data_IF_690410688978
#
_entry.id   IF_690410688978
#
_cell.length_a   1.000
_cell.length_b   1.000
_cell.length_c   1.000
_cell.angle_alpha   90.00
_cell.angle_beta   90.00
_cell.angle_gamma   90.00
#
_symmetry.space_group_name_H-M   'P 1'
#
loop_
_entity.id
_entity.type
_entity.pdbx_description
1 polymer ?
#
# COMPACT_ATOMS: atom_id res chain seq x y z
N UNK A 1 7.37 9.54 12.09
CA UNK A 1 8.30 9.99 11.36
C UNK A 1 6.70 11.38 10.21
N UNK A 2 7.96 12.22 9.43
CA UNK A 2 7.07 13.14 9.00
C UNK A 2 6.33 11.98 7.66
N UNK A 3 5.13 11.93 7.44
CA UNK A 3 4.50 11.51 6.22
C UNK A 3 5.39 11.06 4.70
N UNK A 4 6.19 10.13 4.27
CA UNK A 4 6.59 10.25 2.89
C UNK A 4 5.86 9.78 1.39
N UNK A 5 6.22 10.27 0.90
CA UNK A 5 5.18 9.41 -0.56
C UNK A 5 5.48 8.22 -0.69
N UNK A 6 6.13 7.44 -0.06
CA UNK A 6 6.38 5.69 -0.14
C UNK A 6 5.35 5.33 0.79
N UNK A 7 5.46 5.92 2.05
CA UNK A 7 4.43 5.19 2.94
C UNK A 7 3.39 5.24 2.97
N UNK A 8 2.85 6.84 2.39
CA UNK A 8 1.08 6.47 1.69
C UNK A 8 1.02 5.73 0.47
N UNK A 9 2.10 5.63 -0.25
CA UNK A 9 1.66 4.50 -1.56
C UNK A 9 1.91 2.99 -0.30
N UNK A 10 2.00 2.84 0.61
CA UNK A 10 1.86 1.37 1.17
C UNK A 10 1.15 1.68 1.79
N UNK A 11 0.28 2.64 2.63
CA UNK A 11 -0.89 2.37 3.18
C UNK A 11 -2.05 2.42 2.12
N UNK A 12 -1.99 2.66 1.20
CA UNK A 12 -3.09 2.68 -0.18
C UNK A 12 -2.74 0.93 -0.53
N UNK A 13 -2.03 0.57 -0.84
CA UNK A 13 -1.87 -0.79 -1.10
C UNK A 13 -2.24 -1.76 -0.20
N UNK A 14 -1.76 -1.51 1.60
CA UNK A 14 -1.64 -2.08 1.97
C UNK A 14 -3.43 -1.96 2.40
N UNK A 15 -3.66 -1.24 2.56
CA UNK A 15 -5.31 -0.49 2.43
C UNK A 15 -6.09 -1.09 1.40
N UNK A 16 -5.84 -1.60 0.43
CA UNK A 16 -6.70 -2.25 -0.72
C UNK A 16 -6.52 -3.84 -0.93
N UNK A 17 -5.28 -4.34 -0.08
CA UNK A 17 -5.15 -5.66 0.36
C UNK A 17 -6.19 -5.82 1.60
N UNK A 18 -6.35 -5.43 2.59
CA UNK A 18 -6.60 -6.10 3.98
C UNK A 18 -7.12 -4.28 4.85
N UNK A 19 -7.65 -3.69 4.54
CA UNK A 19 -7.90 -2.68 4.99
C UNK A 19 -9.23 -2.92 5.56
N UNK A 20 -10.09 -2.53 6.18
CA UNK A 20 -11.38 -3.24 6.70
C UNK A 20 -12.58 -2.44 5.96
N UNK A 21 -13.90 -3.18 5.81
CA UNK A 21 -14.93 -2.25 5.27
C UNK A 21 -14.88 -1.12 5.92
N UNK A 22 -15.55 0.02 4.64
CA UNK A 22 -15.31 1.42 5.32
C UNK A 22 -13.83 2.18 4.82
N UNK A 23 -13.06 1.41 5.29
CA UNK A 23 -11.51 2.06 4.62
C UNK A 23 -11.31 2.89 3.82
N UNK A 24 -10.63 4.20 3.67
CA UNK A 24 -10.52 5.47 2.92
C UNK A 24 -10.15 5.20 2.21
N UNK A 25 -9.40 3.83 1.57
CA UNK A 25 -8.89 2.99 0.44
C UNK A 25 -10.38 3.34 -0.84
N UNK A 26 -11.15 3.24 -0.32
CA UNK A 26 -13.17 3.15 -1.62
C UNK A 26 -12.94 4.30 -1.64
N UNK A 27 -13.32 5.47 -1.42
CA UNK A 27 -13.40 7.08 -1.64
C UNK A 27 -12.03 7.17 -2.99
N UNK A 28 -10.45 6.42 -2.12
CA UNK A 28 -9.39 6.41 -3.47
C UNK A 28 -9.84 5.75 -4.82
N UNK A 29 -10.19 4.60 -4.70
CA UNK A 29 -10.70 3.62 -5.61
C UNK A 29 -11.72 4.29 -6.23
N UNK A 30 -12.83 5.51 -5.79
CA UNK A 30 -14.02 5.54 -6.59
C UNK A 30 -13.71 6.80 -7.21
N UNK A 31 -12.70 7.73 -6.93
CA UNK A 31 -11.88 8.70 -7.28
C UNK A 31 -11.23 8.20 -8.22
N UNK A 32 -10.42 7.35 -8.68
CA UNK A 32 -9.72 6.40 -9.49
C UNK A 32 -11.02 6.18 -10.52
N UNK A 33 -11.65 5.73 -10.29
CA UNK A 33 -12.84 5.16 -11.01
C UNK A 33 -13.26 6.09 -11.90
N UNK A 34 -13.94 7.53 -11.34
CA UNK A 34 -14.57 8.34 -11.75
C UNK A 34 -13.37 9.13 -12.85
N UNK A 35 -12.29 9.00 -13.14
CA UNK A 35 -10.99 9.73 -13.67
C UNK A 35 -10.15 10.69 -12.82
N UNK A 36 -10.44 11.24 -11.81
CA UNK A 36 -10.43 12.38 -11.13
C UNK A 36 -9.11 12.28 -10.65
N UNK A 37 -8.43 10.90 -10.01
CA UNK A 37 -7.35 10.84 -9.83
C UNK A 37 -6.55 9.60 -10.55
N UNK A 38 -5.22 9.53 -10.71
CA UNK A 38 -4.14 7.90 -11.09
C UNK A 38 -3.33 7.64 -9.75
N UNK A 39 -3.71 6.75 -8.91
CA UNK A 39 -2.96 5.98 -8.20
C UNK A 39 -1.43 6.01 -9.31
N UNK A 40 -0.57 5.87 -8.69
CA UNK A 40 0.76 5.60 -8.54
C UNK A 40 0.83 4.10 -8.05
N UNK A 41 1.38 3.35 -8.57
CA UNK A 41 2.09 1.74 -7.84
C UNK A 41 3.14 1.79 -7.94
N UNK A 42 4.43 2.00 -6.67
CA UNK A 42 5.56 1.90 -6.40
C UNK A 42 5.42 0.46 -6.24
N UNK A 43 7.09 0.14 -7.05
CA UNK A 43 7.33 -1.42 -7.04
C UNK A 43 7.64 -1.71 -5.47
N UNK A 44 8.26 -0.76 -4.87
CA UNK A 44 8.99 -0.81 -3.34
C UNK A 44 7.50 -0.93 -2.46
N UNK A 45 6.65 -0.33 -2.86
CA UNK A 45 5.39 0.31 -1.98
C UNK A 45 4.65 -1.52 -1.84
N UNK A 46 4.44 -1.89 -3.13
CA UNK A 46 3.79 -3.18 -3.35
C UNK A 46 4.88 -4.19 -2.86
N UNK A 47 5.97 -4.49 -2.81
CA UNK A 47 6.62 -5.10 -1.93
C UNK A 47 6.43 -4.93 -0.42
N UNK A 48 6.51 -4.01 0.41
CA UNK A 48 6.58 -3.59 1.68
C UNK A 48 4.78 -3.54 2.22
N UNK A 49 4.12 -3.35 1.16
CA UNK A 49 2.54 -3.59 1.88
C UNK A 49 2.60 -5.29 1.56
N UNK A 50 2.52 -6.56 0.80
CA UNK A 50 2.84 -7.66 0.62
C UNK A 50 3.43 -8.37 1.81
N UNK A 51 4.93 -7.89 2.24
CA UNK A 51 5.60 -8.43 3.46
C UNK A 51 4.92 -8.18 4.74
N UNK A 52 4.05 -7.51 4.53
CA UNK A 52 2.93 -7.25 5.67
C UNK A 52 1.79 -7.81 6.42
N UNK A 53 1.68 -8.21 4.74
CA UNK A 53 -0.11 -9.20 4.92
C UNK A 53 0.42 -10.38 5.64
N UNK A 54 -0.27 -10.59 6.75
CA UNK A 54 0.02 -11.93 7.23
C UNK A 54 -1.18 -13.48 6.75
N UNK A 55 -1.09 -14.58 7.39
CA UNK A 55 -1.48 -15.61 6.63
C UNK A 55 -3.40 -15.45 7.30
N UNK A 56 -3.44 -14.84 8.56
CA UNK A 56 -4.85 -14.66 8.93
C UNK A 56 -5.57 -13.74 8.46
N UNK A 57 -4.87 -12.72 7.86
CA UNK A 57 -5.78 -11.56 6.83
C UNK A 57 -6.49 -12.33 6.13
N UNK A 58 -7.76 -11.35 5.98
CA UNK A 58 -9.08 -11.43 4.82
C UNK A 58 -8.27 -10.78 3.42
N UNK A 59 -7.76 -11.17 2.64
CA UNK A 59 -7.32 -10.25 1.81
C UNK A 59 -8.37 -10.03 0.49
N UNK A 60 -8.97 -8.56 0.33
CA UNK A 60 -9.63 -8.41 -0.90
C UNK A 60 -8.76 -8.52 -1.45
N UNK A 61 -9.27 -8.98 -2.85
CA UNK A 61 -9.01 -9.77 -3.74
C UNK A 61 -9.15 -8.81 -5.45
N UNK A 62 -10.51 -8.44 -4.76
CA UNK A 62 -11.46 -7.73 -6.24
C UNK A 62 -11.05 -6.14 -5.97
N UNK A 63 -11.02 -5.57 -4.56
CA UNK A 63 -10.55 -4.28 -4.09
C UNK A 63 -9.17 -4.10 -4.43
N UNK A 64 -8.64 -5.05 -4.18
CA UNK A 64 -6.95 -5.16 -5.05
C UNK A 64 -6.73 -4.52 -6.52
N UNK A 65 -7.28 -5.66 -7.14
CA UNK A 65 -7.50 -5.80 -8.10
C UNK A 65 -8.45 -4.29 -9.25
N UNK A 66 -8.82 -3.96 -8.26
CA UNK A 66 -9.77 -2.36 -8.85
C UNK A 66 -8.38 -1.37 -8.83
N UNK A 67 -7.84 -1.30 -7.58
CA UNK A 67 -6.22 -1.06 -7.79
C UNK A 67 -5.50 -0.79 -8.39
N UNK A 68 -5.44 -2.15 -9.01
CA UNK A 68 -4.22 -2.28 -10.14
C UNK A 68 -4.38 -1.81 -11.71
N UNK A 69 -5.94 -1.90 -11.94
CA UNK A 69 -6.87 -1.43 -13.34
C UNK A 69 -6.61 0.02 -13.51
N UNK A 70 -6.39 0.91 -12.29
CA UNK A 70 -6.53 2.23 -12.48
C UNK A 70 -4.97 2.65 -12.11
N UNK A 71 -4.25 2.28 -11.70
CA UNK A 71 -2.84 2.66 -11.13
C UNK A 71 -1.93 2.83 -12.47
N UNK A 72 -1.00 3.72 -12.15
CA UNK A 72 0.29 3.69 -13.19
C UNK A 72 1.39 3.31 -12.63
N UNK A 73 1.52 2.07 -12.62
CA UNK A 73 2.92 1.09 -12.13
C UNK A 73 4.20 2.11 -12.60
N UNK A 74 4.95 2.16 -11.46
CA UNK A 74 6.20 3.09 -11.23
C UNK A 74 7.34 2.25 -10.62
N UNK A 75 8.24 1.96 -11.02
CA UNK A 75 9.50 1.90 -10.56
C UNK A 75 10.18 3.14 -9.42
N UNK A 76 10.07 2.54 -8.42
CA UNK A 76 10.71 3.40 -6.97
C UNK A 76 12.00 4.47 -7.30
N UNK A 77 13.05 3.46 -7.92
CA UNK A 77 13.99 3.94 -7.80
C UNK A 77 14.82 4.43 -6.87
N UNK A 78 14.37 3.65 -5.46
CA UNK A 78 14.77 3.14 -4.28
C UNK A 78 16.22 2.80 -4.47
N UNK A 79 16.51 1.67 -5.32
CA UNK A 79 18.15 0.81 -5.83
C UNK A 79 18.71 1.98 -5.98
N UNK A 80 20.12 2.19 -5.66
CA UNK A 80 20.90 2.77 -6.57
C UNK A 80 21.94 1.28 -6.76
N UNK A 81 22.56 1.66 -8.28
CA UNK A 81 23.30 0.27 -8.88
C UNK A 81 24.00 -0.13 -8.05
N UNK A 82 23.79 -1.47 -7.82
CA UNK A 82 24.69 -1.84 -6.51
C UNK A 82 24.21 -2.28 -5.18
N UNK A 83 23.37 -1.46 -4.98
CA UNK A 83 22.97 -1.35 -3.43
C UNK A 83 22.15 -2.78 -2.82
N UNK A 84 22.45 -3.35 -2.31
CA UNK A 84 21.33 -4.02 -1.48
C UNK A 84 20.06 -3.81 -0.91
N UNK A 85 19.38 -4.13 -1.82
CA UNK A 85 17.62 -3.99 -1.02
C UNK A 85 17.59 -4.01 0.45
N UNK A 86 17.34 -3.38 1.49
CA UNK A 86 16.55 -3.09 2.50
C UNK A 86 15.03 -3.48 2.89
N UNK A 87 14.88 -4.69 2.99
CA UNK A 87 13.92 -5.52 3.29
C UNK A 87 13.02 -4.56 4.61
N UNK A 88 11.75 -4.25 4.62
CA UNK A 88 11.08 -3.69 5.81
C UNK A 88 11.46 -4.65 7.22
N UNK A 89 11.11 -3.33 8.52
CA UNK A 89 11.81 -4.11 9.54
C UNK A 89 10.63 -4.40 10.25
N UNK A 90 10.35 -5.37 11.41
CA UNK A 90 9.23 -5.60 12.04
C UNK A 90 8.12 -4.45 12.50
N UNK A 91 9.04 -3.47 13.01
CA UNK A 91 8.67 -1.98 13.70
C UNK A 91 7.80 -1.27 12.34
N UNK A 92 8.41 -1.62 11.52
CA UNK A 92 8.19 -0.58 10.07
C UNK A 92 6.43 -1.32 9.62
N UNK A 93 6.18 -2.75 9.76
CA UNK A 93 5.44 -3.59 9.37
C UNK A 93 4.19 -3.39 10.57
N UNK A 94 4.73 -3.61 11.54
CA UNK A 94 3.80 -3.32 12.85
C UNK A 94 3.01 -1.74 12.85
N UNK A 95 3.95 -0.90 12.11
CA UNK A 95 3.30 0.14 11.88
C UNK A 95 2.20 0.38 10.96
N UNK A 96 2.78 -0.13 9.71
CA UNK A 96 1.71 0.53 8.88
C UNK A 96 0.74 -0.71 9.03
N UNK A 97 0.62 -1.59 9.61
CA UNK A 97 -0.40 -2.70 10.02
C UNK A 97 -1.74 -1.89 10.65
N UNK A 98 -1.34 -1.18 11.88
CA UNK A 98 -1.35 -0.53 12.56
C UNK A 98 -2.36 0.42 12.37
N UNK A 99 -1.93 1.30 11.13
CA UNK A 99 -2.22 2.45 10.49
C UNK A 99 -3.57 1.74 9.68
N UNK A 100 -3.76 0.89 8.94
CA UNK A 100 -4.73 0.42 8.07
C UNK A 100 -5.75 -0.62 9.24
N UNK A 101 -5.30 -1.11 9.96
CA UNK A 101 -6.27 -1.59 10.60
C UNK A 101 -7.02 -1.01 11.95
N UNK A 102 -6.34 0.80 11.93
CA UNK A 102 -6.85 1.67 13.02
C UNK A 102 -6.39 0.90 14.56
N UNK A 103 -5.41 0.46 14.25
CA UNK A 103 -5.67 -0.52 15.99
C UNK A 103 -4.19 0.95 17.14
N UNK A 104 -4.46 0.95 18.37
CA UNK A 104 -3.54 2.26 18.95
C UNK A 104 -2.50 1.58 18.53
N UNK A 105 -1.14 2.70 17.99
CA UNK A 105 -0.06 2.45 17.98
C UNK A 105 0.82 2.89 18.62
#
# INVERSE_FOLDING_TARGET
MPASPITLAIDLVLGALIGPPGHPIETILARAEAGEWTPVLLDLALYCAMASVRPEDTVDHARFARLLRYAQPAASRSREPGGAFTPPTLEEIEHWRAVVLGEPS
#
